data_IF_661403650066
#
_entry.id   IF_661403650066
#
_cell.length_a   1.000
_cell.length_b   1.000
_cell.length_c   1.000
_cell.angle_alpha   90.00
_cell.angle_beta   90.00
_cell.angle_gamma   90.00
#
_symmetry.space_group_name_H-M   'P 1'
#
loop_
_entity.id
_entity.type
_entity.pdbx_description
1 polymer ?
#
# COMPACT_ATOMS: atom_id res chain seq x y z
N UNK A 1 -17.82 27.09 21.85
CA UNK A 1 -18.01 26.29 23.64
C UNK A 1 -19.60 26.08 23.59
N UNK A 2 -19.90 25.42 23.31
CA UNK A 2 -21.76 24.22 24.05
C UNK A 2 -21.82 24.73 25.26
N UNK A 3 -23.29 25.04 25.19
CA UNK A 3 -23.78 25.69 26.60
C UNK A 3 -24.61 24.09 27.16
N UNK A 4 -24.85 23.48 27.79
CA UNK A 4 -26.12 22.67 27.92
C UNK A 4 -25.77 21.21 27.84
N UNK A 5 -24.82 20.65 27.86
CA UNK A 5 -24.48 19.14 28.21
C UNK A 5 -24.63 18.61 29.14
N UNK A 6 -24.39 18.20 30.01
CA UNK A 6 -24.45 17.22 30.85
C UNK A 6 -22.70 16.98 31.36
N UNK A 7 -22.63 16.88 32.51
CA UNK A 7 -21.22 16.50 33.33
C UNK A 7 -21.01 14.89 32.74
N UNK A 8 -20.20 14.72 31.69
CA UNK A 8 -20.27 13.02 31.25
C UNK A 8 -18.36 12.83 32.42
N UNK A 9 -18.43 12.34 33.50
CA UNK A 9 -17.75 11.43 34.02
C UNK A 9 -17.17 10.44 33.18
N UNK A 10 -16.09 10.87 32.56
CA UNK A 10 -15.15 9.94 32.11
C UNK A 10 -14.55 9.55 33.34
N UNK A 11 -14.72 7.90 33.53
CA UNK A 11 -13.80 7.37 34.13
C UNK A 11 -12.54 7.25 33.67
N UNK A 12 -11.34 7.15 34.50
CA UNK A 12 -10.06 7.08 34.12
C UNK A 12 -9.64 5.57 33.13
N UNK A 13 -9.95 5.21 32.79
CA UNK A 13 -10.43 3.47 32.47
C UNK A 13 -10.69 3.86 31.06
N UNK A 14 -9.09 3.14 30.12
CA UNK A 14 -8.73 2.94 29.03
C UNK A 14 -9.79 1.77 28.62
N UNK A 15 -10.94 1.71 27.75
CA UNK A 15 -11.98 1.02 27.03
C UNK A 15 -11.09 0.56 26.04
N UNK A 16 -10.86 -0.81 26.26
CA UNK A 16 -10.78 -1.97 25.03
C UNK A 16 -10.95 -1.55 24.06
N UNK A 17 -12.27 -1.60 24.05
CA UNK A 17 -13.05 -1.55 22.66
C UNK A 17 -12.76 -0.29 21.98
N UNK A 18 -12.51 0.97 22.84
CA UNK A 18 -12.04 2.27 22.06
C UNK A 18 -10.64 2.00 21.99
N UNK A 19 -9.86 1.32 22.69
CA UNK A 19 -8.47 1.52 22.11
C UNK A 19 -8.08 0.62 20.92
N UNK A 20 -9.49 -0.16 20.50
CA UNK A 20 -8.90 -1.00 19.30
C UNK A 20 -9.80 -0.36 18.05
N UNK A 21 -10.69 0.56 18.19
CA UNK A 21 -11.30 0.87 17.25
C UNK A 21 -10.98 2.53 17.37
N UNK A 22 -10.30 3.11 18.25
CA UNK A 22 -9.41 4.34 17.99
C UNK A 22 -8.06 4.11 17.67
N UNK A 23 -7.58 3.18 17.17
CA UNK A 23 -5.90 2.85 16.82
C UNK A 23 -6.07 4.31 16.06
N UNK A 24 -4.86 5.36 16.74
CA UNK A 24 -4.59 5.67 16.25
C UNK A 24 -3.75 5.60 14.85
N UNK A 25 -3.84 6.11 13.70
CA UNK A 25 -2.96 5.47 12.40
C UNK A 25 -2.11 6.21 12.04
N UNK A 26 -0.57 5.65 12.86
CA UNK A 26 0.61 6.32 13.22
C UNK A 26 0.89 7.44 11.87
N UNK A 27 1.88 8.20 12.17
CA UNK A 27 2.36 9.04 10.90
C UNK A 27 2.95 8.22 9.93
N UNK A 28 2.53 8.36 8.54
CA UNK A 28 3.02 7.62 7.39
C UNK A 28 4.44 8.04 7.73
N UNK A 29 5.54 6.92 7.35
CA UNK A 29 6.98 7.07 6.93
C UNK A 29 7.46 8.31 6.20
N UNK A 30 7.64 9.62 6.50
CA UNK A 30 8.26 10.29 5.48
C UNK A 30 8.84 9.83 4.01
N UNK A 31 9.75 9.19 4.33
CA UNK A 31 10.44 8.21 3.11
C UNK A 31 10.53 7.11 3.18
N UNK A 32 10.34 5.96 2.02
CA UNK A 32 10.49 5.32 2.08
C UNK A 32 11.70 4.17 1.44
N UNK A 33 12.18 3.10 2.88
CA UNK A 33 13.40 2.98 2.88
C UNK A 33 14.13 2.91 1.07
N UNK A 34 13.21 2.43 -0.03
CA UNK A 34 13.89 2.30 -1.55
C UNK A 34 13.36 3.06 -2.35
N UNK A 35 14.12 3.86 -2.72
CA UNK A 35 14.16 5.11 -3.92
C UNK A 35 14.82 5.03 -4.79
N UNK A 36 14.06 5.00 -6.21
CA UNK A 36 14.57 4.81 -7.66
C UNK A 36 15.99 6.23 -7.57
N UNK A 37 16.72 5.76 -8.15
CA UNK A 37 18.07 7.39 -8.66
C UNK A 37 17.96 6.98 -9.75
N UNK A 38 17.53 5.94 -11.06
CA UNK A 38 17.97 5.87 -12.18
C UNK A 38 16.76 5.53 -12.96
N UNK A 39 16.21 5.35 -14.18
CA UNK A 39 14.88 5.06 -14.58
C UNK A 39 15.14 3.24 -14.57
N UNK A 40 14.45 2.86 -14.71
CA UNK A 40 14.21 0.89 -14.10
C UNK A 40 14.55 0.85 -12.88
N UNK A 41 15.72 1.65 -12.05
CA UNK A 41 15.84 1.27 -10.33
C UNK A 41 14.60 0.32 -10.02
N UNK A 42 13.28 0.98 -10.32
CA UNK A 42 12.21 0.29 -9.24
C UNK A 42 11.33 0.56 -10.01
N UNK A 43 10.36 -0.63 -10.29
CA UNK A 43 8.95 -0.38 -10.70
C UNK A 43 7.74 -0.78 -10.22
N UNK A 44 6.90 0.09 -10.06
CA UNK A 44 5.90 -0.40 -9.39
C UNK A 44 4.64 -0.75 -10.33
N UNK A 45 4.02 -1.30 -9.77
CA UNK A 45 3.55 -3.19 -10.89
C UNK A 45 2.11 -2.90 -9.66
N UNK A 46 0.72 -2.72 -10.84
CA UNK A 46 -0.31 -3.66 -10.07
C UNK A 46 -1.25 -3.88 -10.62
N UNK A 47 -2.24 -4.87 -11.00
CA UNK A 47 -2.93 -5.66 -11.62
C UNK A 47 -4.06 -4.93 -11.39
N UNK A 48 -4.38 -4.35 -13.28
CA UNK A 48 -5.94 -3.83 -13.05
C UNK A 48 -6.78 -5.03 -13.13
N UNK A 49 -8.18 -4.68 -13.07
CA UNK A 49 -9.21 -6.25 -13.08
C UNK A 49 -9.47 -6.61 -14.13
N UNK A 50 -10.54 -7.10 -14.73
CA UNK A 50 -10.13 -7.46 -16.36
C UNK A 50 -10.90 -6.46 -17.23
N UNK A 51 -10.27 -6.34 -17.88
CA UNK A 51 -10.07 -5.04 -19.30
C UNK A 51 -10.98 -5.85 -20.30
N UNK A 52 -12.08 -5.07 -20.48
CA UNK A 52 -12.38 -5.69 -22.13
C UNK A 52 -12.33 -4.10 -23.19
N UNK A 53 -12.41 -4.44 -24.10
CA UNK A 53 -11.31 -5.74 -24.48
C UNK A 53 -10.23 -6.19 -24.58
N UNK A 54 -9.93 -7.14 -24.60
CA UNK A 54 -8.18 -7.91 -24.07
C UNK A 54 -7.32 -7.05 -24.59
N UNK A 55 -6.73 -6.27 -24.48
CA UNK A 55 -5.25 -5.40 -24.97
C UNK A 55 -4.58 -6.54 -24.80
N UNK A 56 -3.58 -6.69 -26.74
CA UNK A 56 -2.36 -7.09 -26.64
C UNK A 56 -1.55 -6.76 -25.32
N UNK A 57 -1.00 -7.68 -24.41
CA UNK A 57 0.27 -7.56 -23.89
C UNK A 57 1.15 -7.37 -24.95
N UNK A 58 1.71 -6.51 -24.86
CA UNK A 58 2.87 -5.98 -25.67
C UNK A 58 3.80 -6.35 -24.91
N UNK A 59 5.16 -7.28 -24.99
CA UNK A 59 6.03 -7.75 -24.33
C UNK A 59 6.99 -6.12 -24.55
N UNK A 60 7.24 -5.31 -23.29
CA UNK A 60 8.14 -4.60 -23.73
C UNK A 60 9.76 -4.83 -23.49
N UNK A 61 10.23 -5.37 -24.35
CA UNK A 61 11.62 -5.46 -24.51
C UNK A 61 12.37 -4.19 -25.04
N UNK A 62 12.04 -3.21 -24.51
CA UNK A 62 12.27 -2.05 -25.68
C UNK A 62 13.34 -0.99 -25.09
N UNK A 63 13.92 -1.26 -24.01
CA UNK A 63 15.39 -0.28 -23.48
C UNK A 63 16.43 -0.93 -23.66
N UNK A 64 16.63 -2.43 -23.67
CA UNK A 64 17.94 -3.33 -23.30
C UNK A 64 18.39 -2.70 -22.09
N UNK A 65 17.79 -2.30 -20.88
CA UNK A 65 17.86 -1.62 -19.90
C UNK A 65 17.53 -2.67 -18.76
N UNK A 66 17.82 -3.59 -17.85
CA UNK A 66 17.51 -4.22 -16.91
C UNK A 66 16.70 -3.58 -15.88
N UNK A 67 15.53 -4.47 -15.69
CA UNK A 67 14.88 -3.49 -14.43
C UNK A 67 15.23 -4.73 -13.20
N UNK A 68 16.03 -3.61 -12.04
CA UNK A 68 16.36 -3.79 -10.85
C UNK A 68 15.42 -4.57 -9.72
N UNK A 69 14.02 -3.81 -9.31
CA UNK A 69 13.59 -4.35 -8.75
C UNK A 69 12.26 -3.64 -8.63
N UNK A 70 11.44 -4.47 -8.74
CA UNK A 70 9.61 -4.51 -8.98
C UNK A 70 9.06 -4.55 -7.51
N UNK A 71 8.40 -3.78 -7.36
CA UNK A 71 7.34 -3.84 -6.20
C UNK A 71 5.94 -3.67 -6.04
N UNK A 72 5.01 -4.62 -6.33
CA UNK A 72 3.64 -5.17 -6.35
C UNK A 72 3.07 -4.78 -4.99
N UNK A 73 1.67 -4.83 -5.32
CA UNK A 73 0.84 -5.48 -3.81
C UNK A 73 1.76 -7.10 -3.42
N UNK A 74 0.86 -7.39 -2.14
CA UNK A 74 1.31 -8.59 -1.62
C UNK A 74 0.29 -9.15 -2.26
N UNK A 75 -0.46 -9.25 -3.46
CA UNK A 75 -1.37 -10.11 -4.15
C UNK A 75 -0.93 -11.97 -4.46
N UNK A 76 -1.87 -12.64 -4.60
CA UNK A 76 -1.46 -14.07 -4.79
C UNK A 76 -0.44 -14.10 -5.85
N UNK A 77 -0.99 -13.38 -7.05
CA UNK A 77 -0.44 -13.46 -7.88
C UNK A 77 1.34 -13.32 -8.41
N UNK A 78 1.43 -11.89 -7.05
CA UNK A 78 2.80 -11.64 -6.95
C UNK A 78 3.68 -12.81 -6.24
N UNK A 79 3.35 -13.25 -5.47
CA UNK A 79 3.78 -14.08 -4.43
C UNK A 79 3.76 -15.81 -4.82
N UNK A 80 3.78 -15.57 -5.97
CA UNK A 80 3.81 -17.19 -6.45
C UNK A 80 4.97 -17.54 -6.75
N UNK A 81 5.56 -19.00 -6.67
CA UNK A 81 6.73 -19.54 -6.62
C UNK A 81 6.69 -19.41 -8.48
N UNK A 82 6.10 -19.11 -9.41
CA UNK A 82 6.23 -19.43 -10.70
C UNK A 82 6.45 -17.71 -11.28
N UNK A 83 6.21 -16.46 -10.36
CA UNK A 83 6.82 -15.36 -10.11
C UNK A 83 7.60 -14.99 -10.15
N UNK A 84 8.71 -15.66 -9.05
CA UNK A 84 9.65 -15.47 -8.36
C UNK A 84 11.28 -16.39 -9.18
N UNK A 85 10.51 -16.98 -9.90
CA UNK A 85 11.84 -17.62 -10.80
C UNK A 85 11.98 -17.10 -11.91
#
# INVERSE_FOLDING_TARGET
MVRGLPYINHPNQVCEGCLLGKQFKMSFPKESSSRAQKPLDLIHTDVCGPIKPRSLALDEKESGIVIKAIRSDRGGEFTSNEFLK
#
